data_IF_886122197542
#
_entry.id   IF_886122197542
#
_cell.length_a   1.000
_cell.length_b   1.000
_cell.length_c   1.000
_cell.angle_alpha   90.00
_cell.angle_beta   90.00
_cell.angle_gamma   90.00
#
_symmetry.space_group_name_H-M   'P 1'
#
loop_
_entity.id
_entity.type
_entity.pdbx_description
1 polymer ?
#
# COMPACT_ATOMS: atom_id res chain seq x y z
N UNK A 1 -8.26 11.64 -21.01
CA UNK A 1 -9.31 12.58 -19.99
C UNK A 1 -9.23 11.77 -18.71
N UNK A 2 -8.94 13.11 -17.53
CA UNK A 2 -9.20 12.84 -16.56
C UNK A 2 -9.76 11.85 -15.94
N UNK A 3 -10.21 10.83 -15.01
CA UNK A 3 -11.46 10.62 -14.26
C UNK A 3 -12.26 11.33 -14.07
N UNK A 4 -13.35 11.53 -13.90
CA UNK A 4 -13.90 12.96 -12.68
C UNK A 4 -13.74 11.67 -11.30
N UNK A 5 -13.10 12.70 -10.78
CA UNK A 5 -13.38 12.53 -9.18
C UNK A 5 -14.56 12.30 -8.46
N UNK A 6 -14.30 10.36 -8.47
CA UNK A 6 -15.95 10.19 -8.08
C UNK A 6 -16.15 9.95 -6.68
N UNK A 7 -15.51 10.64 -5.86
CA UNK A 7 -16.09 11.00 -4.26
C UNK A 7 -16.67 11.63 -4.10
N UNK A 8 -17.98 10.87 -3.19
CA UNK A 8 -19.32 11.80 -2.56
C UNK A 8 -18.77 13.06 -2.32
N UNK A 9 -19.64 14.05 -2.65
CA UNK A 9 -19.55 15.56 -1.98
C UNK A 9 -19.40 15.74 -0.60
N UNK A 10 -20.23 14.89 0.19
CA UNK A 10 -20.33 14.65 1.78
C UNK A 10 -19.16 14.29 2.37
N UNK A 11 -18.05 13.37 1.37
CA UNK A 11 -16.94 12.95 2.13
C UNK A 11 -15.72 13.67 1.89
N UNK A 12 -15.71 14.64 0.56
CA UNK A 12 -14.82 16.07 0.71
C UNK A 12 -15.31 16.90 1.44
N UNK A 13 -16.44 17.05 1.67
CA UNK A 13 -16.25 18.10 2.85
C UNK A 13 -15.93 17.63 4.17
N UNK A 14 -15.78 16.37 4.53
CA UNK A 14 -14.97 16.12 5.75
C UNK A 14 -13.05 16.03 5.64
N UNK A 15 -13.05 16.38 4.25
CA UNK A 15 -11.12 16.62 4.39
C UNK A 15 -11.15 17.84 5.18
N UNK A 16 -11.84 18.37 5.62
CA UNK A 16 -11.43 19.65 6.30
C UNK A 16 -11.59 19.37 7.87
N UNK A 17 -11.67 18.62 8.26
CA UNK A 17 -11.60 18.26 9.46
C UNK A 17 -10.62 17.30 9.94
N UNK A 18 -9.44 17.04 9.15
CA UNK A 18 -8.32 16.29 8.87
C UNK A 18 -8.07 15.27 9.31
N UNK A 19 -7.17 14.36 10.05
CA UNK A 19 -6.95 13.45 10.68
C UNK A 19 -6.99 13.57 12.50
N UNK A 20 -7.84 13.23 13.01
CA UNK A 20 -8.15 12.86 14.38
C UNK A 20 -8.22 11.62 14.84
N UNK A 21 -6.51 11.40 15.89
CA UNK A 21 -7.04 9.91 15.97
C UNK A 21 -7.81 9.63 17.15
N UNK A 22 -8.26 8.83 17.36
CA UNK A 22 -9.43 8.01 18.55
C UNK A 22 -10.16 7.35 18.01
N UNK A 23 -10.88 6.40 19.28
CA UNK A 23 -11.62 5.55 18.46
C UNK A 23 -13.65 5.90 18.51
N UNK A 24 -13.71 6.64 19.44
CA UNK A 24 -14.52 6.78 20.61
C UNK A 24 -16.12 7.39 19.10
N UNK A 25 -15.31 8.26 18.57
CA UNK A 25 -16.66 8.67 17.12
C UNK A 25 -16.69 7.37 15.88
N UNK A 26 -15.68 6.62 15.71
CA UNK A 26 -16.01 5.18 14.61
C UNK A 26 -16.91 4.14 15.39
N UNK A 27 -16.87 4.15 16.84
CA UNK A 27 -17.66 3.43 17.75
C UNK A 27 -18.96 3.93 17.72
N UNK A 28 -19.10 5.27 18.03
CA UNK A 28 -20.14 5.39 18.36
C UNK A 28 -21.73 6.05 16.34
N UNK A 29 -20.45 6.04 15.48
CA UNK A 29 -20.73 6.03 14.02
C UNK A 29 -21.34 4.50 14.12
N UNK A 30 -20.19 3.74 14.01
CA UNK A 30 -20.46 1.74 13.89
C UNK A 30 -22.27 1.39 15.13
N UNK A 31 -21.85 2.26 15.93
CA UNK A 31 -23.70 1.96 17.13
C UNK A 31 -24.59 2.40 16.09
N UNK A 32 -24.73 3.53 15.94
CA UNK A 32 -25.61 4.52 15.36
C UNK A 32 -26.15 3.95 13.81
N UNK A 33 -25.33 3.07 13.02
CA UNK A 33 -25.62 2.10 12.00
C UNK A 33 -25.76 0.45 12.23
N UNK A 34 -26.54 0.38 13.34
CA UNK A 34 -26.59 -1.32 13.69
C UNK A 34 -24.83 -2.01 14.00
N UNK A 35 -24.03 -1.64 13.97
CA UNK A 35 -22.62 -2.05 14.57
C UNK A 35 -22.66 -2.99 12.91
N UNK A 36 -22.39 -3.07 12.14
CA UNK A 36 -22.11 -3.50 10.86
C UNK A 36 -21.01 -4.57 10.93
N UNK A 37 -19.51 -3.79 11.41
CA UNK A 37 -18.62 -4.50 11.95
C UNK A 37 -18.39 -5.92 12.12
N UNK A 38 -19.60 -6.04 13.33
CA UNK A 38 -20.09 -7.46 14.42
C UNK A 38 -20.28 -8.54 13.20
N UNK A 39 -20.85 -8.34 12.33
CA UNK A 39 -20.93 -9.39 11.53
C UNK A 39 -19.36 -9.96 10.76
N UNK A 40 -18.70 -9.18 10.21
CA UNK A 40 -17.41 -9.25 9.35
C UNK A 40 -16.34 -10.15 9.99
N UNK A 41 -16.20 -10.77 9.68
CA UNK A 41 -14.83 -11.99 10.23
C UNK A 41 -14.01 -11.36 8.84
N UNK A 42 -12.63 -10.69 10.04
CA UNK A 42 -11.38 -9.56 9.42
C UNK A 42 -9.74 -9.99 9.51
N UNK A 43 -9.25 -9.91 9.01
CA UNK A 43 -7.70 -9.76 9.32
C UNK A 43 -7.45 -8.76 8.66
N UNK A 44 -6.26 -7.84 9.76
CA UNK A 44 -6.34 -6.06 9.98
C UNK A 44 -4.86 -6.58 9.77
N UNK A 45 -4.27 -5.21 8.93
CA UNK A 45 -2.95 -5.19 9.17
C UNK A 45 -2.80 -3.95 8.78
N UNK A 46 -1.63 -3.98 10.06
CA UNK A 46 -0.87 -2.56 10.29
C UNK A 46 0.49 -2.66 9.57
N UNK A 47 1.60 -1.83 9.58
CA UNK A 47 3.05 -1.67 8.99
C UNK A 47 3.35 0.12 8.68
N UNK A 48 4.27 0.16 8.40
CA UNK A 48 4.64 1.43 7.44
C UNK A 48 5.25 1.32 6.40
N UNK A 49 5.37 0.32 5.61
CA UNK A 49 5.39 -0.10 4.04
C UNK A 49 5.39 -1.94 4.01
N UNK A 50 4.93 -1.82 2.93
CA UNK A 50 4.32 -2.81 2.64
C UNK A 50 2.64 -3.63 2.62
N UNK A 51 2.45 -2.85 3.23
CA UNK A 51 0.34 -3.03 4.05
C UNK A 51 -0.27 -3.48 2.36
N UNK A 52 -0.36 -3.24 1.75
CA UNK A 52 -0.78 -2.56 0.26
C UNK A 52 -0.82 -3.39 -0.47
N UNK A 53 0.51 -4.23 -0.64
CA UNK A 53 0.81 -5.74 -0.88
C UNK A 53 0.34 -6.58 -0.59
N UNK A 54 0.62 -6.61 0.91
CA UNK A 54 0.22 -8.08 1.90
C UNK A 54 -1.50 -8.05 1.83
N UNK A 55 -2.11 -6.99 1.52
CA UNK A 55 -3.46 -7.07 1.35
C UNK A 55 -3.91 -7.49 0.19
N UNK A 56 -2.82 -6.84 -0.77
CA UNK A 56 -3.54 -7.57 -2.10
C UNK A 56 -2.77 -9.14 -2.62
N UNK A 57 -1.68 -9.90 -1.86
CA UNK A 57 -1.15 -11.27 -2.09
C UNK A 57 -2.26 -12.08 -1.43
N UNK A 58 -2.25 -11.35 0.02
CA UNK A 58 -3.76 -12.13 0.50
C UNK A 58 -5.28 -12.37 0.13
N UNK A 59 -5.77 -11.30 -0.43
CA UNK A 59 -6.89 -11.43 -0.95
C UNK A 59 -7.16 -12.11 -2.32
N UNK A 60 -5.47 -11.96 -3.06
CA UNK A 60 -5.83 -13.13 -4.12
C UNK A 60 -5.54 -14.30 -3.76
N UNK A 61 -4.82 -14.50 -2.99
CA UNK A 61 -5.31 -16.09 -2.32
C UNK A 61 -6.12 -16.74 -1.64
N UNK A 62 -7.28 -15.57 -1.06
CA UNK A 62 -8.67 -16.18 -0.57
C UNK A 62 -9.35 -16.43 -1.13
N UNK A 63 -9.19 -15.13 -2.71
CA UNK A 63 -9.99 -15.23 -3.73
C UNK A 63 -9.65 -16.67 -4.62
N UNK A 64 -8.57 -17.11 -4.64
CA UNK A 64 -8.23 -17.62 -5.63
C UNK A 64 -8.59 -19.21 -4.70
N UNK A 65 -8.87 -19.25 -3.21
CA UNK A 65 -9.48 -20.11 -2.77
C UNK A 65 -11.04 -20.46 -2.97
N UNK A 66 -12.45 -19.66 -3.58
CA UNK A 66 -13.39 -19.70 -3.57
C UNK A 66 -13.87 -18.91 -2.64
N UNK A 67 -13.25 -18.24 -2.09
CA UNK A 67 -13.70 -17.19 -0.54
C UNK A 67 -14.69 -16.16 -1.80
N UNK A 68 -15.62 -15.40 -1.18
CA UNK A 68 -15.79 -13.71 -1.51
C UNK A 68 -15.08 -13.03 -0.38
N UNK A 69 -13.89 -11.90 -0.86
CA UNK A 69 -13.55 -11.29 -0.19
C UNK A 69 -13.61 -9.96 0.16
N UNK A 70 -13.38 -9.02 0.79
CA UNK A 70 -13.66 -7.64 0.76
C UNK A 70 -12.47 -7.11 1.49
N UNK A 71 -11.83 -6.37 0.33
CA UNK A 71 -10.59 -5.35 0.67
C UNK A 71 -10.74 -4.32 1.05
N UNK A 72 -10.24 -3.79 1.78
CA UNK A 72 -10.14 -2.11 2.40
C UNK A 72 -8.81 -1.69 2.52
N UNK A 73 -8.60 -0.62 1.16
CA UNK A 73 -6.93 -0.12 1.60
C UNK A 73 -6.72 0.83 1.16
N UNK A 74 -5.84 2.03 1.73
CA UNK A 74 -5.62 3.40 1.57
C UNK A 74 -4.02 3.78 1.37
N UNK A 75 -3.84 4.85 0.74
CA UNK A 75 -4.57 5.83 -0.06
C UNK A 75 -5.51 5.16 -1.59
N UNK A 76 -6.31 5.34 -2.43
CA UNK A 76 -6.37 5.51 -3.17
C UNK A 76 -5.60 5.71 -4.11
N UNK A 77 -5.31 4.88 -5.36
CA UNK A 77 -4.94 5.78 -6.76
C UNK A 77 -4.92 6.21 -7.68
N UNK A 78 -6.25 5.68 -8.53
CA UNK A 78 -6.81 6.68 -9.28
C UNK A 78 -8.15 6.84 -9.30
N UNK A 79 -9.04 5.96 -8.71
CA UNK A 79 -10.20 6.36 -8.29
C UNK A 79 -10.62 6.21 -7.22
N UNK A 80 -11.44 6.81 -6.01
CA UNK A 80 -12.17 6.55 -4.74
C UNK A 80 -12.58 5.54 -4.28
N UNK A 81 -13.12 4.57 -5.39
CA UNK A 81 -13.87 3.46 -5.15
C UNK A 81 -12.37 2.50 -5.11
N UNK A 82 -11.99 2.07 -5.60
CA UNK A 82 -10.73 1.38 -5.11
C UNK A 82 -10.46 1.33 -4.07
N UNK A 83 -10.82 2.10 -2.87
CA UNK A 83 -10.14 1.93 -1.73
C UNK A 83 -11.35 0.50 -0.94
N UNK A 84 -12.23 0.60 -1.20
CA UNK A 84 -13.08 -0.72 -1.31
C UNK A 84 -13.39 -2.11 -2.43
N UNK A 85 -13.20 -3.40 -2.22
CA UNK A 85 -12.91 -3.61 -3.33
C UNK A 85 -13.68 -5.12 -2.97
N UNK A 86 -14.56 -5.52 -3.74
CA UNK A 86 -15.17 -6.97 -3.53
C UNK A 86 -14.57 -8.15 -4.56
N UNK A 87 -13.84 -9.38 -4.51
CA UNK A 87 -13.59 -10.20 -4.71
C UNK A 87 -14.54 -11.53 -4.58
N UNK A 88 -15.56 -12.03 -5.88
CA UNK A 88 -16.12 -13.23 -5.41
C UNK A 88 -15.65 -14.07 -6.16
N UNK A 89 -14.90 -14.97 -5.22
CA UNK A 89 -14.15 -16.75 -5.31
C UNK A 89 -13.67 -15.80 -6.67
N UNK A 90 -12.97 -17.21 -7.41
CA UNK A 90 -12.42 -17.23 -8.48
C UNK A 90 -12.74 -16.33 -9.55
N UNK A 91 -14.21 -16.25 -9.70
CA UNK A 91 -14.48 -15.22 -10.95
C UNK A 91 -14.30 -14.12 -10.99
N UNK A 92 -14.68 -13.56 -9.91
CA UNK A 92 -14.49 -12.12 -9.26
C UNK A 92 -12.81 -11.81 -9.51
N UNK A 93 -12.09 -12.72 -8.98
CA UNK A 93 -10.76 -12.75 -9.17
C UNK A 93 -10.08 -12.80 -11.00
N UNK A 94 -10.85 -13.92 -11.53
CA UNK A 94 -10.52 -13.70 -13.47
C UNK A 94 -11.10 -12.50 -13.56
N UNK A 95 -12.58 -11.28 -12.96
CA UNK A 95 -12.76 -10.61 -13.87
C UNK A 95 -11.81 -9.45 -13.25
N UNK A 96 -11.20 -9.51 -11.76
CA UNK A 96 -9.94 -8.40 -11.80
C UNK A 96 -8.50 -8.09 -12.59
N UNK A 97 -8.49 -9.30 -12.74
CA UNK A 97 -7.08 -9.87 -14.07
C UNK A 97 -7.37 -9.47 -15.41
N UNK A 98 -8.57 -9.12 -15.62
CA UNK A 98 -9.36 -8.38 -17.12
C UNK A 98 -8.95 -7.11 -17.03
N UNK A 99 -10.09 -6.17 -16.03
CA UNK A 99 -10.20 -5.34 -15.87
C UNK A 99 -9.80 -5.21 -14.21
N UNK A 100 -9.13 -4.18 -14.03
CA UNK A 100 -8.84 -3.68 -12.47
C UNK A 100 -9.67 -2.88 -11.81
N UNK A 101 -10.97 -2.88 -12.70
CA UNK A 101 -12.13 -1.72 -11.91
C UNK A 101 -12.72 -2.65 -11.40
N UNK A 102 -12.56 -3.82 -11.77
CA UNK A 102 -14.15 -5.09 -11.62
C UNK A 102 -14.27 -5.09 -9.48
N UNK A 103 -14.97 -5.37 -9.24
CA UNK A 103 -15.02 -5.58 -7.72
C UNK A 103 -14.92 -4.34 -6.79
N UNK A 104 -14.35 -3.33 -7.37
CA UNK A 104 -14.55 -1.80 -6.96
C UNK A 104 -16.05 -1.76 -6.42
N UNK A 105 -16.39 -0.93 -5.42
CA UNK A 105 -17.83 -0.46 -5.16
C UNK A 105 -18.43 -0.04 -5.87
N UNK A 106 -20.21 -0.42 -6.68
CA UNK A 106 -20.93 0.50 -7.46
C UNK A 106 -21.02 2.40 -7.16
N UNK A 107 -21.50 2.71 -8.40
CA UNK A 107 -21.33 4.53 -7.43
C UNK A 107 -23.01 4.42 -6.93
N UNK A 108 -23.70 3.51 -7.39
CA UNK A 108 -25.20 4.08 -6.60
C UNK A 108 -24.70 3.43 -5.41
N UNK A 109 -24.35 1.97 -5.05
CA UNK A 109 -24.29 1.77 -4.03
C UNK A 109 -23.39 2.65 -2.72
N UNK A 110 -22.37 2.92 -3.43
CA UNK A 110 -21.95 4.09 -2.80
C UNK A 110 -22.40 5.26 -2.28
N UNK A 111 -23.52 5.96 -3.46
CA UNK A 111 -24.22 7.03 -2.66
C UNK A 111 -25.03 6.26 -1.65
N UNK A 112 -26.06 5.25 -1.96
CA UNK A 112 -26.99 4.66 -1.32
C UNK A 112 -26.41 4.69 0.99
N UNK A 113 -25.05 4.20 0.55
CA UNK A 113 -24.17 4.31 1.88
C UNK A 113 -24.20 5.53 2.64
N UNK A 114 -23.31 6.27 1.68
CA UNK A 114 -23.17 7.77 2.45
C UNK A 114 -24.04 8.28 2.50
N UNK A 115 -25.19 8.23 2.33
CA UNK A 115 -26.59 8.96 2.71
C UNK A 115 -27.11 8.24 4.18
N UNK A 116 -26.88 7.45 4.65
CA UNK A 116 -26.96 6.01 5.47
C UNK A 116 -25.71 6.95 6.74
N UNK A 117 -24.87 6.81 6.05
CA UNK A 117 -23.30 6.70 7.00
C UNK A 117 -23.38 9.12 7.17
N UNK A 118 -23.93 9.67 6.42
CA UNK A 118 -24.29 10.97 6.67
C UNK A 118 -25.46 11.23 7.60
N UNK A 119 -26.26 10.51 7.73
CA UNK A 119 -27.46 10.74 8.63
C UNK A 119 -26.60 9.86 10.16
N UNK A 120 -26.14 9.01 10.26
CA UNK A 120 -25.42 8.50 11.24
C UNK A 120 -24.20 9.40 11.46
N UNK A 121 -23.49 10.13 10.85
CA UNK A 121 -22.60 10.88 11.70
C UNK A 121 -23.08 12.54 12.46
N UNK A 122 -25.12 12.90 11.80
CA UNK A 122 -25.67 13.43 12.20
C UNK A 122 -25.64 13.75 13.95
N UNK A 123 -25.77 12.11 14.01
CA UNK A 123 -26.62 11.92 15.67
C UNK A 123 -25.13 11.41 16.56
N UNK A 124 -24.18 11.09 15.95
CA UNK A 124 -22.43 11.36 16.61
C UNK A 124 -22.54 13.02 17.38
N UNK A 125 -22.59 13.83 16.31
CA UNK A 125 -22.57 14.99 16.41
C UNK A 125 -23.34 15.88 17.49
N UNK A 126 -24.64 15.33 17.18
CA UNK A 126 -25.71 15.63 18.05
C UNK A 126 -25.61 14.55 19.52
N UNK A 127 -24.91 13.76 20.04
CA UNK A 127 -24.29 13.10 20.96
C UNK A 127 -22.87 13.76 21.84
N UNK A 128 -22.49 15.06 21.10
CA UNK A 128 -21.52 16.17 21.94
C UNK A 128 -20.07 15.30 21.65
N UNK A 129 -20.09 14.49 20.62
CA UNK A 129 -18.65 14.05 19.90
C UNK A 129 -18.35 15.32 18.69
N UNK A 130 -17.04 15.31 18.66
CA UNK A 130 -16.85 15.69 17.08
C UNK A 130 -17.00 15.04 15.91
N UNK A 131 -17.34 15.94 14.72
CA UNK A 131 -17.70 15.28 13.58
C UNK A 131 -16.92 14.51 13.37
N UNK A 132 -17.46 13.21 12.07
CA UNK A 132 -16.33 12.50 12.25
C UNK A 132 -15.79 12.95 10.65
N UNK A 133 -14.39 11.66 10.45
CA UNK A 133 -13.44 12.05 10.18
C UNK A 133 -13.53 11.70 8.49
N UNK A 134 -13.10 12.21 7.52
CA UNK A 134 -13.54 11.54 6.08
C UNK A 134 -12.72 10.08 5.99
N UNK A 135 -11.99 9.54 6.66
CA UNK A 135 -11.53 7.84 6.80
C UNK A 135 -12.49 7.24 7.83
N UNK A 136 -12.63 7.98 9.03
CA UNK A 136 -13.64 7.60 9.76
C UNK A 136 -15.45 7.21 8.96
N UNK A 137 -15.57 8.16 8.30
CA UNK A 137 -16.96 7.79 7.46
C UNK A 137 -16.88 7.02 6.26
N UNK A 138 -15.91 6.77 5.48
CA UNK A 138 -15.13 5.68 4.74
C UNK A 138 -14.90 4.28 5.36
N UNK A 139 -14.55 4.41 6.03
CA UNK A 139 -14.26 3.13 6.80
C UNK A 139 -15.76 2.26 7.33
N UNK A 140 -16.85 3.51 7.86
CA UNK A 140 -18.26 3.06 7.82
C UNK A 140 -18.68 2.50 6.33
N UNK A 141 -19.21 3.58 5.84
CA UNK A 141 -19.11 3.06 4.29
C UNK A 141 -18.88 1.02 4.35
N UNK A 142 -17.50 1.27 4.28
CA UNK A 142 -16.90 -0.32 3.77
C UNK A 142 -17.31 -1.11 4.71
N UNK A 143 -18.06 -1.01 5.96
CA UNK A 143 -18.38 -2.27 6.83
C UNK A 143 -19.59 -2.05 6.15
N UNK A 144 -20.50 -1.34 6.24
CA UNK A 144 -21.86 -1.63 5.91
C UNK A 144 -22.27 -2.52 4.67
N UNK A 145 -21.12 -1.85 3.47
CA UNK A 145 -21.29 -2.80 2.15
C UNK A 145 -20.68 -4.39 2.11
N UNK A 146 -19.70 -4.27 3.01
CA UNK A 146 -19.30 -5.84 3.27
C UNK A 146 -20.00 -6.11 4.18
N UNK A 147 -20.53 -6.33 4.95
CA UNK A 147 -22.06 -6.48 5.91
C UNK A 147 -23.01 -7.04 4.81
N UNK A 148 -23.56 -5.83 4.34
CA UNK A 148 -24.74 -6.46 3.10
C UNK A 148 -24.34 -7.75 2.19
N UNK A 149 -23.02 -7.24 1.52
CA UNK A 149 -22.35 -8.24 0.34
C UNK A 149 -22.22 -9.31 1.06
N UNK A 150 -22.19 -9.80 2.50
CA UNK A 150 -21.88 -10.78 2.68
C UNK A 150 -20.63 -11.65 2.96
N UNK A 151 -19.94 -10.72 2.52
CA UNK A 151 -17.97 -10.99 2.69
C UNK A 151 -17.83 -12.51 3.31
N UNK A 152 -17.16 -13.16 2.80
CA UNK A 152 -16.44 -14.30 4.13
C UNK A 152 -15.16 -14.08 4.72
N UNK A 153 -14.75 -13.13 4.39
CA UNK A 153 -13.50 -12.64 4.74
C UNK A 153 -12.96 -11.13 4.40
N UNK A 154 -13.12 -10.13 5.41
CA UNK A 154 -12.75 -8.83 4.74
C UNK A 154 -10.56 -8.80 5.49
N UNK A 155 -10.07 -8.68 4.32
CA UNK A 155 -8.68 -7.95 4.45
C UNK A 155 -8.76 -6.22 4.93
N UNK A 156 -8.40 -5.82 5.71
CA UNK A 156 -8.66 -4.55 6.23
C UNK A 156 -7.06 -3.83 6.72
N UNK A 157 -6.67 -3.21 5.47
CA UNK A 157 -5.56 -2.24 5.83
C UNK A 157 -5.88 -1.46 6.96
N UNK A 158 -4.72 -0.73 7.88
CA UNK A 158 -4.71 0.60 8.67
C UNK A 158 -4.48 1.69 8.10
N UNK A 159 -5.17 2.98 8.25
CA UNK A 159 -4.33 3.87 7.49
C UNK A 159 -3.55 4.73 8.33
N UNK A 160 -3.54 4.92 9.41
CA UNK A 160 -2.57 5.35 10.23
C UNK A 160 -2.45 4.80 11.56
N UNK A 161 -0.41 4.51 11.64
CA UNK A 161 -0.81 3.67 12.58
C UNK A 161 -1.25 2.76 13.19
N UNK A 162 -2.14 2.11 13.83
CA UNK A 162 -3.06 1.10 14.81
C UNK A 162 -3.98 1.34 15.69
N UNK A 163 -3.13 1.48 16.79
CA UNK A 163 -3.82 1.45 18.12
C UNK A 163 -5.28 2.29 17.80
N UNK A 164 -5.14 3.60 17.37
CA UNK A 164 -6.26 4.52 17.30
C UNK A 164 -6.77 4.88 15.68
N UNK A 165 -6.12 3.75 15.33
CA UNK A 165 -7.15 3.58 13.65
C UNK A 165 -8.32 3.22 13.47
N UNK A 166 -9.25 4.11 12.57
CA UNK A 166 -10.57 4.04 12.77
C UNK A 166 -10.89 2.25 12.47
N UNK A 167 -9.86 1.99 12.04
CA UNK A 167 -10.07 0.38 11.44
C UNK A 167 -9.87 -1.14 12.58
N UNK A 168 -9.77 -0.34 13.82
CA UNK A 168 -9.63 -1.25 14.96
C UNK A 168 -10.59 -1.41 16.28
N UNK A 169 -11.45 -0.99 15.11
CA UNK A 169 -12.77 -0.94 16.37
C UNK A 169 -13.30 -2.67 16.46
N UNK A 170 -12.37 -3.78 16.32
CA UNK A 170 -12.62 -4.99 15.78
C UNK A 170 -12.22 -5.77 17.43
N UNK A 171 -13.00 -6.07 18.18
CA UNK A 171 -12.37 -7.47 19.31
C UNK A 171 -11.63 -8.23 19.02
N UNK A 172 -11.98 -9.09 18.56
CA UNK A 172 -11.72 -10.37 17.48
C UNK A 172 -11.46 -10.50 16.38
N UNK A 173 -10.67 -10.26 15.40
CA UNK A 173 -10.17 -10.07 14.08
C UNK A 173 -10.20 -11.93 14.41
N UNK A 174 -10.19 -12.09 13.11
CA UNK A 174 -9.41 -13.73 12.74
C UNK A 174 -7.82 -13.69 13.01
N UNK A 175 -7.31 -12.87 12.19
CA UNK A 175 -6.15 -12.95 12.57
C UNK A 175 -5.41 -10.93 12.47
N UNK A 176 -4.55 -11.19 13.08
CA UNK A 176 -3.42 -9.75 13.33
C UNK A 176 -2.06 -9.87 12.15
N UNK A 177 -1.48 -8.74 11.29
CA UNK A 177 -0.60 -8.35 10.13
C UNK A 177 0.19 -7.56 10.66
N UNK A 178 1.43 -7.23 10.95
CA UNK A 178 2.15 -6.22 10.77
C UNK A 178 3.30 -6.69 9.85
N UNK A 179 3.68 -5.81 9.03
CA UNK A 179 4.35 -5.50 8.06
C UNK A 179 5.66 -4.94 8.48
N UNK A 180 6.35 -4.64 7.60
CA UNK A 180 7.97 -3.43 8.13
C UNK A 180 7.35 -2.73 8.88
N UNK A 181 8.24 -2.44 9.89
CA UNK A 181 8.30 -0.86 11.00
C UNK A 181 9.67 -0.22 10.35
N UNK A 182 9.41 1.10 10.40
CA UNK A 182 10.16 2.21 9.83
C UNK A 182 9.87 3.76 10.45
N UNK A 183 10.65 4.21 9.92
CA UNK A 183 10.48 5.87 10.52
C UNK A 183 9.50 6.21 9.17
N UNK A 184 8.39 6.89 9.63
CA UNK A 184 7.75 7.14 9.41
C UNK A 184 6.20 8.38 9.67
N UNK A 185 5.62 9.37 9.21
CA UNK A 185 4.94 10.22 10.16
C UNK A 185 5.05 10.05 11.37
N UNK A 186 6.24 10.47 11.82
CA UNK A 186 6.95 10.66 12.74
C UNK A 186 5.96 12.12 13.74
N UNK A 187 5.82 12.93 12.54
CA UNK A 187 4.54 14.03 13.87
C UNK A 187 3.58 13.88 14.31
N UNK A 188 3.33 12.40 14.29
CA UNK A 188 2.29 11.75 14.68
C UNK A 188 1.86 10.36 15.20
N UNK A 189 3.00 9.52 15.24
CA UNK A 189 3.79 8.31 15.39
C UNK A 189 4.07 8.44 16.71
N UNK A 190 5.27 9.19 16.68
CA UNK A 190 6.46 9.25 17.46
C UNK A 190 7.53 9.42 16.79
N UNK A 191 9.21 9.49 17.83
CA UNK A 191 9.65 10.21 16.79
C UNK A 191 11.11 9.03 17.17
N UNK A 192 10.43 8.03 17.71
CA UNK A 192 11.20 6.55 17.50
C UNK A 192 10.90 5.65 17.51
N UNK A 193 11.37 3.95 16.83
CA UNK A 193 11.19 3.11 16.34
C UNK A 193 10.21 2.21 17.25
N UNK A 194 10.90 2.64 18.78
CA UNK A 194 9.67 2.10 19.67
C UNK A 194 8.65 2.47 19.72
N UNK A 195 8.29 4.12 19.66
CA UNK A 195 7.10 4.57 19.50
C UNK A 195 5.80 3.86 18.26
N UNK A 196 6.49 4.57 17.14
CA UNK A 196 5.84 4.10 16.16
C UNK A 196 5.52 2.25 16.27
N UNK A 197 6.09 1.57 16.66
CA UNK A 197 5.81 -0.09 17.17
C UNK A 197 5.00 -0.12 17.36
N UNK A 198 4.80 0.64 18.99
CA UNK A 198 3.65 0.46 19.94
C UNK A 198 2.23 1.19 19.41
N UNK A 199 1.92 2.09 18.13
CA UNK A 199 1.47 2.49 17.60
C UNK A 199 0.63 1.43 17.05
N UNK A 200 1.18 0.98 15.74
CA UNK A 200 1.15 -0.36 15.28
C UNK A 200 0.83 -1.53 16.00
N UNK A 201 1.74 -1.68 17.27
CA UNK A 201 0.61 -2.99 17.95
C UNK A 201 -0.08 -2.90 18.71
N UNK A 202 -1.03 -2.06 18.82
CA UNK A 202 -1.92 -1.83 18.97
C UNK A 202 -3.43 -2.30 18.47
N UNK A 203 -3.01 -3.14 17.26
CA UNK A 203 -3.69 -3.51 16.57
C UNK A 203 -3.95 -5.37 17.03
N UNK A 204 -2.63 -5.71 18.22
CA UNK A 204 -2.58 -6.96 18.60
C UNK A 204 -4.35 -7.31 19.51
N UNK A 205 -4.20 -8.33 19.44
CA UNK A 205 -5.82 -8.71 19.86
C UNK A 205 -5.44 -9.44 21.02
N UNK A 206 -6.56 -9.88 22.47
CA UNK A 206 -6.33 -10.79 23.52
C UNK A 206 -6.91 -12.45 22.68
N UNK A 207 -5.74 -12.85 22.80
CA UNK A 207 -5.52 -14.05 21.71
C UNK A 207 -5.76 -14.71 20.81
N UNK A 208 -5.69 -13.44 19.60
CA UNK A 208 -6.18 -13.87 18.58
C UNK A 208 -3.69 -13.13 17.58
N UNK A 209 -3.93 -14.52 16.71
CA UNK A 209 -2.65 -14.75 16.43
C UNK A 209 -1.92 -13.39 15.99
N UNK A 210 -0.89 -12.84 16.09
CA UNK A 210 0.22 -12.34 15.65
C UNK A 210 1.00 -12.45 14.50
N UNK A 211 0.76 -12.42 12.77
CA UNK A 211 1.96 -12.65 11.83
C UNK A 211 2.72 -11.12 11.70
N UNK A 212 4.29 -11.71 11.84
CA UNK A 212 4.67 -10.05 12.00
C UNK A 212 6.07 -10.59 10.95
N UNK A 213 6.53 -9.69 9.77
CA UNK A 213 7.76 -9.36 9.20
C UNK A 213 8.86 -9.54 10.67
N UNK A 214 9.68 -10.50 10.35
CA UNK A 214 11.09 -10.92 11.16
C UNK A 214 11.87 -9.26 11.43
N UNK A 215 12.07 -8.69 12.33
CA UNK A 215 12.80 -7.67 12.64
C UNK A 215 14.20 -7.70 12.10
N UNK A 216 14.76 -9.06 11.97
CA UNK A 216 16.10 -9.11 11.27
C UNK A 216 15.99 -8.66 10.30
N UNK A 217 14.84 -8.50 9.62
CA UNK A 217 14.82 -8.60 7.66
C UNK A 217 14.45 -7.39 7.76
N UNK A 218 14.22 -6.37 8.55
CA UNK A 218 13.66 -5.17 8.33
C UNK A 218 14.60 -3.56 7.93
N UNK A 219 14.77 -3.03 7.13
CA UNK A 219 15.71 -1.94 7.17
C UNK A 219 15.88 -0.82 8.17
N UNK A 220 16.43 -1.64 9.00
CA UNK A 220 16.73 -0.67 10.26
C UNK A 220 18.06 -1.09 11.18
N UNK A 221 18.87 -0.19 11.74
CA UNK A 221 19.57 -0.81 12.24
C UNK A 221 19.91 -2.03 13.62
N UNK A 222 20.72 -2.22 14.42
CA UNK A 222 20.48 -3.46 15.43
C UNK A 222 20.01 -3.01 16.26
N UNK A 223 19.74 -1.66 16.74
CA UNK A 223 18.78 -1.23 18.16
C UNK A 223 17.38 -1.04 17.42
N UNK A 224 16.89 -0.40 16.46
CA UNK A 224 15.61 -0.39 16.12
C UNK A 224 14.88 -2.06 16.10
N UNK A 225 15.85 -3.07 15.26
CA UNK A 225 14.98 -4.18 15.01
C UNK A 225 14.91 -4.86 16.56
N UNK A 226 15.78 -4.40 17.59
CA UNK A 226 15.42 -4.85 18.96
C UNK A 226 14.40 -4.54 19.39
N UNK A 227 14.14 -3.30 19.51
CA UNK A 227 13.17 -2.51 19.65
C UNK A 227 11.79 -2.83 19.46
N UNK A 228 11.66 -3.21 17.90
CA UNK A 228 10.39 -3.91 17.14
C UNK A 228 9.87 -5.03 17.69
N UNK A 229 10.66 -5.64 18.28
CA UNK A 229 11.21 -6.73 19.21
C UNK A 229 10.77 -6.71 20.20
N UNK A 230 11.02 -6.61 21.30
CA UNK A 230 10.85 -6.46 22.65
C UNK A 230 9.25 -5.36 22.49
N UNK A 231 9.12 -4.52 21.80
CA UNK A 231 7.63 -4.08 21.50
C UNK A 231 6.65 -4.86 21.47
N UNK A 232 7.00 -5.77 20.61
CA UNK A 232 5.37 -6.80 19.74
C UNK A 232 5.60 -7.67 20.99
N UNK A 233 6.95 -8.46 21.54
CA UNK A 233 6.64 -9.56 22.75
C UNK A 233 5.93 -8.97 24.05
N UNK A 234 6.56 -7.65 24.48
CA UNK A 234 6.00 -6.96 25.36
C UNK A 234 4.54 -6.83 25.12
N UNK A 235 3.84 -6.53 24.25
CA UNK A 235 2.36 -6.12 24.13
C UNK A 235 1.60 -7.79 23.43
N UNK A 236 1.98 -8.20 23.45
CA UNK A 236 1.77 -9.81 22.99
C UNK A 236 1.46 -10.62 24.01
N UNK A 237 2.37 -10.66 24.69
CA UNK A 237 2.23 -10.93 26.13
C UNK A 237 1.47 -10.94 27.10
N UNK A 238 1.34 -9.16 27.24
CA UNK A 238 0.15 -8.92 28.49
C UNK A 238 -1.68 -9.23 27.12
N UNK A 239 -1.74 -9.83 25.89
CA UNK A 239 -2.85 -9.68 25.25
C UNK A 239 -2.88 -11.46 25.15
N UNK A 240 -1.77 -12.34 25.68
CA UNK A 240 -1.87 -13.44 25.61
C UNK A 240 -1.76 -14.01 23.94
N UNK A 241 -1.69 -12.77 22.96
CA UNK A 241 -1.39 -13.26 21.83
C UNK A 241 -0.09 -14.19 21.22
N UNK A 242 -0.39 -15.02 20.11
CA UNK A 242 0.46 -15.98 19.90
C UNK A 242 1.55 -15.37 18.71
N UNK A 243 2.93 -15.27 18.67
CA UNK A 243 3.10 -14.15 17.97
C UNK A 243 4.26 -15.30 16.41
N UNK A 244 4.00 -14.62 15.72
CA UNK A 244 4.32 -15.52 14.58
C UNK A 244 5.53 -15.13 13.64
N UNK A 245 6.88 -14.66 13.92
CA UNK A 245 7.76 -14.11 12.98
C UNK A 245 8.29 -14.57 11.93
N UNK A 246 8.02 -14.15 10.76
CA UNK A 246 7.75 -14.30 9.48
C UNK A 246 9.32 -13.48 8.50
N UNK A 247 9.91 -14.24 7.93
CA UNK A 247 10.88 -14.14 6.59
C UNK A 247 10.99 -14.89 5.60
N UNK A 248 11.26 -14.21 4.06
CA UNK A 248 11.44 -15.50 3.08
C UNK A 248 12.55 -16.15 3.83
N UNK A 249 12.65 -17.36 2.74
CA UNK A 249 13.85 -18.07 3.13
C UNK A 249 15.03 -17.37 2.31
N UNK A 250 16.52 -17.84 2.74
CA UNK A 250 17.59 -17.10 2.54
C UNK A 250 18.15 -17.79 0.95
N UNK A 251 18.48 -16.47 0.35
CA UNK A 251 18.64 -16.38 -1.28
C UNK A 251 18.01 -14.71 -1.78
N UNK A 252 18.93 -14.57 -2.96
CA UNK A 252 18.13 -13.70 -3.57
C UNK A 252 17.50 -14.33 -4.49
N UNK A 253 16.10 -13.26 -4.53
CA UNK A 253 15.01 -13.52 -5.69
C UNK A 253 16.10 -13.56 -7.08
N UNK A 254 15.26 -14.89 -8.15
CA UNK A 254 15.39 -14.82 -9.02
C UNK A 254 14.46 -14.08 -10.36
N UNK A 255 14.86 -13.10 -10.93
CA UNK A 255 13.77 -12.37 -11.72
C UNK A 255 14.10 -13.11 -13.62
N UNK A 256 12.72 -13.31 -13.81
CA UNK A 256 13.03 -14.40 -14.72
C UNK A 256 12.20 -13.59 -16.20
N UNK A 257 13.12 -14.08 -17.24
CA UNK A 257 12.61 -12.95 -18.29
C UNK A 257 11.30 -12.67 -18.81
N UNK A 258 10.38 -13.83 -18.25
CA UNK A 258 8.83 -13.34 -18.59
C UNK A 258 8.34 -12.13 -17.44
N UNK A 259 9.59 -11.52 -16.24
CA UNK A 259 9.17 -10.43 -15.75
C UNK A 259 8.13 -11.07 -14.59
N UNK A 260 8.71 -11.75 -14.11
CA UNK A 260 7.87 -12.10 -12.61
C UNK A 260 9.66 -12.86 -11.79
N UNK A 261 9.00 -12.57 -10.42
CA UNK A 261 10.51 -13.02 -9.65
C UNK A 261 9.88 -14.18 -8.87
N UNK A 262 11.03 -15.26 -8.74
CA UNK A 262 11.04 -16.33 -8.17
C UNK A 262 11.45 -16.58 -6.69
N UNK A 263 11.21 -16.59 -5.80
CA UNK A 263 11.95 -17.03 -4.45
C UNK A 263 11.27 -18.16 -3.12
N UNK A 264 11.85 -18.56 -2.35
CA UNK A 264 11.58 -19.77 -1.60
C UNK A 264 11.22 -19.17 -0.25
N UNK A 265 10.35 -19.86 0.23
CA UNK A 265 9.54 -19.24 1.47
C UNK A 265 8.96 -20.98 2.12
N UNK A 266 9.56 -21.44 3.46
CA UNK A 266 9.58 -22.58 4.23
C UNK A 266 9.70 -23.84 3.23
N UNK A 267 11.01 -23.69 2.66
CA UNK A 267 11.58 -24.30 1.08
C UNK A 267 10.54 -25.17 0.28
N UNK A 268 9.49 -24.32 -0.21
CA UNK A 268 8.75 -23.69 -1.42
C UNK A 268 9.08 -22.93 -1.78
N UNK A 269 9.16 -22.80 -3.25
CA UNK A 269 9.21 -21.85 -4.70
C UNK A 269 7.83 -21.39 -4.99
N UNK A 270 8.11 -20.00 -4.85
CA UNK A 270 6.80 -19.27 -4.94
C UNK A 270 7.24 -18.12 -6.50
N UNK A 271 6.25 -18.22 -6.98
CA UNK A 271 6.25 -17.54 -8.32
C UNK A 271 5.14 -16.13 -8.52
N UNK A 272 6.00 -14.47 -8.39
CA UNK A 272 5.31 -13.41 -8.26
C UNK A 272 5.55 -12.73 -9.30
N UNK A 273 4.36 -11.49 -9.57
CA UNK A 273 4.57 -10.56 -10.61
C UNK A 273 4.99 -9.24 -10.03
N UNK A 274 5.16 -9.07 -8.40
CA UNK A 274 5.08 -7.77 -7.83
C UNK A 274 7.05 -8.21 -7.20
N UNK A 275 7.79 -6.75 -8.27
CA UNK A 275 9.04 -7.27 -8.09
C UNK A 275 9.72 -6.67 -6.72
N UNK A 276 10.98 -7.03 -6.25
CA UNK A 276 11.96 -6.87 -5.64
C UNK A 276 12.03 -7.71 -4.20
N UNK A 277 13.15 -8.12 -3.85
CA UNK A 277 13.04 -8.32 -2.65
C UNK A 277 12.60 -8.30 -1.52
N UNK A 278 11.76 -7.20 -1.44
CA UNK A 278 10.80 -7.03 0.04
C UNK A 278 9.57 -7.60 -0.37
N UNK A 279 9.25 -7.62 -1.60
CA UNK A 279 7.81 -8.36 -1.67
C UNK A 279 8.13 -10.08 -1.96
N UNK A 280 8.81 -10.51 -1.67
CA UNK A 280 9.21 -11.89 -1.49
C UNK A 280 8.73 -11.76 0.23
N UNK A 281 9.49 -10.83 1.24
CA UNK A 281 9.00 -10.81 2.75
C UNK A 281 7.51 -10.60 2.55
N UNK A 282 7.19 -9.54 1.77
CA UNK A 282 5.41 -9.24 1.82
C UNK A 282 4.88 -10.30 1.22
N UNK A 283 5.06 -11.28 0.39
CA UNK A 283 4.59 -12.66 0.12
C UNK A 283 4.44 -13.73 1.02
N UNK A 284 5.18 -13.61 1.88
CA UNK A 284 6.34 -14.66 2.88
C UNK A 284 4.99 -14.74 4.05
N UNK A 285 4.79 -13.06 4.31
CA UNK A 285 3.44 -12.57 5.33
C UNK A 285 2.52 -12.97 4.72
N UNK A 286 1.82 -12.54 3.76
CA UNK A 286 0.77 -12.98 3.29
C UNK A 286 0.34 -14.72 3.12
N UNK A 287 1.31 -15.51 2.68
CA UNK A 287 1.02 -16.81 2.67
C UNK A 287 1.16 -17.62 3.88
N UNK A 288 1.76 -17.33 4.81
CA UNK A 288 1.70 -17.21 6.32
C UNK A 288 0.26 -16.92 6.76
N UNK A 289 -0.17 -16.50 6.47
CA UNK A 289 -1.73 -15.95 7.02
C UNK A 289 -2.78 -16.53 6.40
N UNK A 290 -2.39 -17.16 4.93
CA UNK A 290 -3.29 -17.94 4.54
C UNK A 290 -2.75 -19.12 5.04
N UNK A 291 -1.99 -19.83 5.07
CA UNK A 291 -1.69 -21.26 5.98
C UNK A 291 -2.53 -21.59 7.28
N UNK A 292 -2.02 -20.29 8.07
CA UNK A 292 -3.08 -19.65 9.28
C UNK A 292 -4.49 -20.06 9.07
N UNK A 293 -5.28 -19.29 8.34
CA UNK A 293 -6.34 -19.43 7.47
C UNK A 293 -7.46 -20.88 7.36
N UNK A 294 -6.20 -21.56 6.55
CA UNK A 294 -6.49 -22.49 6.18
C UNK A 294 -7.03 -23.57 7.39
N UNK A 295 -6.86 -23.38 8.60
CA UNK A 295 -7.51 -24.12 9.35
C UNK A 295 -8.88 -24.44 10.02
N UNK A 296 -9.46 -22.94 9.73
CA UNK A 296 -10.92 -22.67 9.73
C UNK A 296 -11.62 -22.52 7.89
N UNK A 297 -10.84 -22.23 7.13
CA UNK A 297 -10.87 -22.56 5.50
C UNK A 297 -10.54 -23.79 4.76
N UNK A 298 -10.94 -24.58 4.63
CA UNK A 298 -10.28 -25.57 3.90
C UNK A 298 -10.53 -25.53 2.46
N UNK A 299 -10.82 -24.98 2.40
CA UNK A 299 -10.55 -24.02 0.90
C UNK A 299 -9.12 -23.62 0.28
N UNK A 300 -8.89 -23.10 1.20
CA UNK A 300 -6.82 -22.70 1.65
C UNK A 300 -6.51 -24.07 1.14
N UNK A 301 -5.82 -24.17 0.11
CA UNK A 301 -4.68 -25.16 -0.29
C UNK A 301 -3.44 -24.74 -0.76
N UNK A 302 -2.44 -25.49 -0.64
CA UNK A 302 -1.31 -24.89 -0.88
C UNK A 302 -1.31 -24.49 -2.77
N UNK A 303 -2.08 -25.45 -3.18
CA UNK A 303 -2.10 -25.05 -5.02
C UNK A 303 -2.66 -23.14 -5.18
N UNK A 304 -4.06 -23.46 -4.40
CA UNK A 304 -4.61 -22.17 -4.46
C UNK A 304 -3.65 -20.85 -3.94
N UNK A 305 -3.00 -21.22 -2.77
CA UNK A 305 -1.81 -19.99 -2.09
C UNK A 305 -0.94 -19.77 -3.42
N UNK A 306 -0.50 -20.76 -3.68
CA UNK A 306 0.83 -20.66 -5.05
C UNK A 306 0.07 -19.99 -6.48
N UNK A 307 -1.67 -20.29 -6.62
CA UNK A 307 -1.90 -19.64 -7.66
C UNK A 307 -2.32 -18.37 -7.56
N UNK A 308 -3.07 -17.60 -6.40
CA UNK A 308 -3.15 -16.68 -5.67
C UNK A 308 -2.09 -15.44 -5.72
N UNK A 309 -0.62 -15.78 -5.53
CA UNK A 309 0.59 -15.02 -5.34
C UNK A 309 1.01 -15.18 -6.52
N UNK A 310 0.68 -15.83 -7.77
CA UNK A 310 1.35 -15.88 -9.31
C UNK A 310 0.32 -15.02 -9.58
N UNK A 311 -0.97 -14.98 -9.51
CA UNK A 311 -1.89 -14.03 -10.18
C UNK A 311 -1.69 -12.63 -8.85
N UNK A 312 -1.55 -12.17 -8.24
CA UNK A 312 -0.94 -11.13 -7.43
C UNK A 312 -0.77 -9.93 -8.05
N UNK A 313 -1.23 -8.60 -8.07
CA UNK A 313 -1.50 -7.63 -9.50
C UNK A 313 -1.79 -6.69 -7.77
N UNK A 314 -0.80 -5.61 -7.82
CA UNK A 314 -0.71 -4.01 -7.62
C UNK A 314 -0.10 -3.11 -8.02
N UNK A 315 -0.89 -2.08 -8.26
CA UNK A 315 -0.38 -0.91 -8.82
C UNK A 315 0.49 0.23 -8.41
N UNK A 316 1.75 0.51 -9.07
CA UNK A 316 2.66 1.22 -8.90
C UNK A 316 3.61 0.70 -7.98
N UNK A 317 3.85 -0.69 -7.89
CA UNK A 317 4.44 -1.64 -7.23
C UNK A 317 5.78 -2.01 -8.03
N UNK A 318 6.96 -1.59 -8.36
CA UNK A 318 7.68 -1.94 -9.83
C UNK A 318 6.71 -2.12 -11.12
N UNK A 319 5.75 -1.33 -11.26
CA UNK A 319 5.11 -1.62 -12.25
C UNK A 319 5.50 -1.43 -13.79
N UNK A 320 5.81 -2.96 -14.40
CA UNK A 320 5.98 -2.22 -15.64
C UNK A 320 5.26 -1.93 -16.72
N UNK A 321 4.72 -1.00 -17.50
CA UNK A 321 3.60 -0.89 -18.34
C UNK A 321 4.48 -0.90 -19.66
N UNK A 322 5.36 -1.32 -20.11
CA UNK A 322 5.96 -1.68 -21.42
C UNK A 322 8.10 -1.81 -21.06
N UNK A 323 8.05 -2.55 -21.90
CA UNK A 323 9.46 -3.15 -22.08
C UNK A 323 10.63 -2.14 -22.89
N UNK A 324 10.04 -1.55 -24.12
CA UNK A 324 10.22 -0.93 -25.29
C UNK A 324 10.16 0.29 -25.79
N UNK A 325 10.21 1.42 -25.09
CA UNK A 325 11.47 1.73 -24.04
C UNK A 325 10.62 0.95 -22.56
N UNK A 326 11.69 0.73 -21.62
CA UNK A 326 10.66 0.60 -20.64
C UNK A 326 10.80 1.53 -19.44
N UNK A 327 9.10 1.41 -19.22
CA UNK A 327 8.49 2.00 -18.38
C UNK A 327 7.84 1.47 -17.35
N UNK A 328 8.69 1.73 -15.95
CA UNK A 328 8.78 1.65 -14.78
C UNK A 328 7.57 2.43 -13.87
N UNK A 329 6.79 2.51 -12.80
CA UNK A 329 6.02 3.45 -12.19
C UNK A 329 6.30 2.57 -10.65
N UNK A 330 6.94 3.40 -9.74
CA UNK A 330 6.88 2.60 -8.27
C UNK A 330 6.20 4.45 -6.98
N UNK A 331 5.65 3.58 -6.08
CA UNK A 331 5.10 4.54 -5.33
C UNK A 331 5.99 4.97 -4.09
N UNK A 332 7.43 4.46 -4.06
CA UNK A 332 8.36 5.10 -3.08
C UNK A 332 7.86 6.27 -2.70
N UNK A 333 8.30 6.57 -1.42
CA UNK A 333 7.70 8.14 -1.09
C UNK A 333 8.69 7.70 0.34
N UNK A 334 9.38 7.31 0.81
CA UNK A 334 10.71 7.32 1.29
C UNK A 334 11.49 6.96 1.80
N UNK A 335 12.69 6.79 2.37
CA UNK A 335 14.15 6.36 2.45
C UNK A 335 14.34 4.52 1.88
N UNK A 336 13.05 4.65 2.50
CA UNK A 336 13.02 2.68 2.40
C UNK A 336 12.27 2.42 1.16
N UNK A 337 11.18 3.06 0.86
CA UNK A 337 10.56 2.85 -0.54
C UNK A 337 11.71 3.09 -2.02
N UNK A 338 12.50 4.28 -1.33
CA UNK A 338 13.68 4.19 -2.57
C UNK A 338 14.87 3.66 -2.79
N UNK A 339 14.98 2.93 -1.29
CA UNK A 339 16.39 1.90 -1.51
C UNK A 339 15.76 1.11 -1.66
N UNK A 340 14.51 0.46 -1.68
CA UNK A 340 14.06 -0.72 -2.52
C UNK A 340 14.10 -0.97 -3.61
N UNK A 341 13.20 0.06 -4.19
CA UNK A 341 13.21 1.00 -5.96
C UNK A 341 14.53 0.46 -6.39
N UNK A 342 15.63 1.01 -6.13
CA UNK A 342 16.79 0.85 -6.48
C UNK A 342 17.52 -0.47 -6.28
N UNK A 343 17.30 -1.27 -5.24
CA UNK A 343 17.95 -2.39 -5.57
C UNK A 343 17.50 -3.39 -6.35
N UNK A 344 15.71 -3.04 -6.75
CA UNK A 344 15.08 -3.41 -7.69
C UNK A 344 15.37 -3.24 -9.14
N UNK A 345 15.78 -1.73 -9.61
CA UNK A 345 16.51 -1.62 -10.74
C UNK A 345 17.53 -1.92 -11.17
N UNK A 346 18.64 -2.43 -9.99
CA UNK A 346 19.90 -3.26 -10.15
C UNK A 346 19.67 -4.62 -10.44
N UNK A 347 18.70 -5.00 -10.11
CA UNK A 347 18.56 -6.44 -10.18
C UNK A 347 17.50 -7.41 -11.28
N UNK A 348 16.20 -6.34 -11.12
CA UNK A 348 15.43 -6.53 -12.72
C UNK A 348 15.90 -6.62 -14.02
N UNK A 349 15.28 -7.74 -14.41
CA UNK A 349 15.83 -8.42 -15.82
C UNK A 349 17.06 -8.73 -15.95
N UNK A 350 17.62 -9.74 -15.01
CA UNK A 350 18.77 -9.83 -14.86
C UNK A 350 19.57 -9.10 -14.70
N UNK A 351 19.86 -7.59 -14.18
CA UNK A 351 20.55 -6.60 -14.47
C UNK A 351 20.54 -5.77 -15.41
N UNK A 352 19.93 -6.19 -16.52
CA UNK A 352 20.01 -5.77 -17.88
C UNK A 352 20.02 -3.70 -17.50
N UNK A 353 19.48 -3.46 -16.72
CA UNK A 353 19.59 -1.98 -16.52
C UNK A 353 20.37 -1.33 -15.51
N UNK A 354 21.28 -2.13 -15.15
CA UNK A 354 22.23 -1.91 -13.87
C UNK A 354 22.65 -0.31 -14.02
N UNK A 355 23.28 -0.45 -15.18
CA UNK A 355 24.04 0.58 -15.30
C UNK A 355 23.83 1.67 -16.26
N UNK A 356 22.57 1.41 -17.00
CA UNK A 356 22.30 2.01 -18.19
C UNK A 356 21.46 3.49 -17.88
N UNK A 357 21.79 4.35 -18.73
CA UNK A 357 21.34 5.75 -17.90
C UNK A 357 19.36 5.60 -18.21
N UNK A 358 19.01 6.38 -17.02
CA UNK A 358 17.51 6.71 -16.89
C UNK A 358 16.72 8.13 -16.90
N UNK A 359 15.63 7.92 -17.62
CA UNK A 359 15.11 9.49 -17.68
C UNK A 359 13.78 9.29 -16.64
N UNK A 360 14.02 10.30 -15.46
CA UNK A 360 13.30 10.62 -14.17
C UNK A 360 11.98 11.61 -14.61
N UNK A 361 10.89 11.35 -14.09
CA UNK A 361 9.85 12.05 -13.66
C UNK A 361 9.62 12.21 -12.22
N UNK A 362 9.54 12.84 -11.35
CA UNK A 362 9.45 12.64 -9.93
C UNK A 362 8.74 14.22 -9.19
N UNK A 363 7.91 13.48 -8.08
CA UNK A 363 7.33 14.79 -7.26
C UNK A 363 7.38 14.04 -6.15
N UNK A 364 6.93 15.01 -5.15
CA UNK A 364 7.32 14.64 -3.31
C UNK A 364 6.59 15.86 -2.74
N UNK A 365 6.22 14.75 -1.92
CA UNK A 365 5.83 16.09 -0.35
C UNK A 365 6.64 16.62 0.16
N UNK A 366 6.12 17.96 0.63
CA UNK A 366 7.02 18.40 1.95
C UNK A 366 7.79 17.85 2.79
N UNK A 367 6.95 16.87 3.48
CA UNK A 367 6.87 16.06 4.78
C UNK A 367 7.66 14.88 4.59
N UNK A 368 8.18 14.97 3.40
CA UNK A 368 9.70 13.94 3.29
C UNK A 368 10.59 14.04 3.60
N UNK A 369 11.75 13.11 3.91
CA UNK A 369 12.98 13.28 3.68
C UNK A 369 13.44 12.93 2.17
N UNK A 370 13.35 14.24 1.42
CA UNK A 370 13.56 14.36 -0.21
C UNK A 370 14.78 14.01 -0.35
N UNK A 371 15.70 14.91 0.69
CA UNK A 371 16.98 14.35 0.18
C UNK A 371 17.77 12.90 0.16
N UNK A 372 17.08 12.54 1.55
CA UNK A 372 17.26 10.71 1.78
C UNK A 372 16.99 10.15 0.62
N UNK A 373 15.59 10.01 -0.14
CA UNK A 373 15.32 9.65 -0.72
C UNK A 373 16.17 9.80 -2.40
N UNK A 374 16.42 11.03 -2.92
CA UNK A 374 17.47 11.32 -3.84
C UNK A 374 18.68 10.49 -3.42
N UNK A 375 19.67 10.75 -2.35
CA UNK A 375 20.59 10.04 -2.02
C UNK A 375 20.43 8.70 -2.19
N UNK A 376 19.80 7.85 -1.98
CA UNK A 376 19.04 6.78 -1.86
C UNK A 376 19.05 5.89 -3.56
N UNK A 377 18.46 6.99 -4.34
CA UNK A 377 18.16 6.72 -5.34
C UNK A 377 19.91 6.53 -5.96
N UNK A 378 20.96 6.81 -5.51
CA UNK A 378 22.21 7.48 -6.37
C UNK A 378 23.36 6.48 -5.48
N UNK A 379 22.79 6.26 -4.48
CA UNK A 379 23.88 5.16 -3.57
C UNK A 379 23.39 3.81 -4.34
N UNK A 380 22.31 3.48 -4.39
CA UNK A 380 21.90 2.68 -5.19
C UNK A 380 21.60 1.81 -6.81
N UNK A 381 22.48 3.08 -7.36
CA UNK A 381 23.16 3.07 -8.65
C UNK A 381 22.70 3.49 -10.00
N UNK A 382 20.91 4.01 -9.52
CA UNK A 382 20.17 4.97 -10.53
C UNK A 382 20.99 5.70 -11.19
N UNK A 383 21.29 5.62 -12.30
CA UNK A 383 22.32 6.79 -13.20
C UNK A 383 21.07 7.76 -14.10
N UNK A 384 20.96 8.79 -13.37
CA UNK A 384 19.95 9.83 -13.88
C UNK A 384 20.54 10.71 -14.93
N UNK A 385 20.27 10.54 -16.15
CA UNK A 385 20.69 11.41 -17.22
C UNK A 385 19.53 12.58 -17.14
N UNK A 386 18.04 12.39 -17.03
CA UNK A 386 17.39 13.53 -17.29
C UNK A 386 16.15 13.54 -16.13
N UNK A 387 15.74 14.67 -16.05
CA UNK A 387 14.58 14.11 -14.82
C UNK A 387 13.55 15.50 -15.16
N UNK A 388 12.60 15.00 -14.70
CA UNK A 388 11.23 16.14 -14.92
C UNK A 388 11.26 16.02 -13.49
N UNK A 389 11.44 17.13 -12.68
CA UNK A 389 10.73 17.84 -11.78
C UNK A 389 9.25 17.94 -11.40
N UNK A 390 8.02 17.72 -11.18
CA UNK A 390 6.72 18.47 -11.18
C UNK A 390 6.18 18.65 -10.17
N UNK A 391 5.23 19.18 -10.49
CA UNK A 391 4.19 19.97 -9.44
C UNK A 391 2.82 18.56 -9.11
N UNK A 392 2.77 18.37 -8.16
CA UNK A 392 1.88 17.09 -7.73
C UNK A 392 0.33 17.97 -7.36
N UNK A 393 -0.45 17.77 -7.74
CA UNK A 393 -2.23 17.80 -7.88
C UNK A 393 -2.66 17.94 -5.61
N UNK A 394 -1.20 18.36 -4.94
CA UNK A 394 -1.89 18.08 -3.28
C UNK A 394 -1.27 19.12 -2.80
N UNK A 395 -1.61 20.23 -1.65
CA UNK A 395 -1.15 21.41 -0.49
C UNK A 395 -0.03 21.24 -0.29
N UNK A 396 0.24 19.81 -0.25
CA UNK A 396 1.68 19.12 0.50
C UNK A 396 2.98 19.08 -0.47
N UNK A 397 2.82 19.33 -1.61
CA UNK A 397 3.53 18.92 -2.68
C UNK A 397 5.02 20.34 -2.57
N UNK A 398 5.83 19.48 -2.47
CA UNK A 398 7.68 19.98 -3.07
C UNK A 398 7.38 20.47 -4.15
N UNK A 399 7.79 21.92 -4.55
CA UNK A 399 7.72 22.92 -5.56
C UNK A 399 8.79 21.80 -6.75
N UNK A 400 8.74 22.20 -8.25
CA UNK A 400 9.56 21.53 -8.85
C UNK A 400 11.00 22.16 -9.14
N UNK A 401 11.50 23.76 -8.52
CA UNK A 401 12.62 24.07 -8.67
C UNK A 401 13.13 23.56 -7.02
N UNK A 402 12.38 23.64 -6.13
CA UNK A 402 13.35 22.96 -4.63
C UNK A 402 13.82 21.52 -5.04
N UNK A 403 13.20 20.98 -5.58
CA UNK A 403 13.08 19.49 -6.04
C UNK A 403 14.40 19.52 -6.92
N UNK A 404 14.40 19.86 -7.89
CA UNK A 404 15.15 20.49 -9.06
C UNK A 404 16.74 20.70 -8.04
N UNK A 405 16.89 21.25 -7.36
CA UNK A 405 17.70 21.86 -6.84
C UNK A 405 18.60 20.57 -5.91
N UNK A 406 17.96 20.01 -5.10
CA UNK A 406 18.07 19.17 -4.49
C UNK A 406 18.71 17.32 -5.08
N UNK A 407 18.40 17.09 -6.22
CA UNK A 407 18.37 16.77 -7.39
C UNK A 407 20.22 16.98 -8.09
N UNK A 408 20.37 18.24 -8.21
CA UNK A 408 21.41 19.13 -8.76
C UNK A 408 22.95 18.77 -7.69
N UNK A 409 22.31 19.06 -6.84
CA UNK A 409 23.19 18.98 -5.40
C UNK A 409 23.55 17.45 -5.13
N UNK A 410 22.49 16.45 -4.47
CA UNK A 410 22.63 15.06 -4.68
C UNK A 410 23.93 14.18 -6.00
N UNK A 411 23.52 14.98 -6.87
CA UNK A 411 24.09 14.50 -8.54
C UNK A 411 25.28 15.23 -8.78
N UNK A 412 25.89 16.18 -8.00
CA UNK A 412 27.29 17.09 -8.51
C UNK A 412 26.40 17.58 -9.65
N UNK A 413 25.56 18.09 -10.33
CA UNK A 413 25.28 18.70 -10.78
C UNK A 413 25.36 18.29 -12.52
N UNK A 414 25.40 17.22 -12.64
CA UNK A 414 25.23 16.28 -13.75
C UNK A 414 24.55 15.59 -14.39
N UNK A 415 23.28 15.80 -13.49
CA UNK A 415 21.95 15.62 -14.31
C UNK A 415 21.07 17.01 -15.14
N UNK A 416 20.74 16.57 -16.31
CA UNK A 416 19.65 17.97 -16.76
C UNK A 416 18.31 17.67 -16.21
N UNK A 417 17.80 18.45 -15.51
CA UNK A 417 16.70 18.83 -14.59
C UNK A 417 15.52 19.83 -15.34
N UNK A 418 14.23 19.37 -15.82
CA UNK A 418 13.25 20.12 -16.58
C UNK A 418 12.57 20.47 -15.22
N UNK A 419 11.93 21.38 -14.98
CA UNK A 419 11.02 22.02 -14.28
C UNK A 419 10.06 22.26 -14.55
N UNK A 420 8.60 20.97 -14.48
CA UNK A 420 7.46 21.11 -15.18
C UNK A 420 6.11 21.01 -14.00
N UNK A 421 5.52 22.23 -14.09
CA UNK A 421 4.28 22.29 -13.17
C UNK A 421 2.81 21.20 -13.53
N UNK A 422 2.89 20.76 -15.03
CA UNK A 422 1.87 19.96 -15.34
C UNK A 422 2.14 18.69 -15.48
N UNK A 423 2.25 17.40 -14.66
CA UNK A 423 2.46 16.15 -14.21
C UNK A 423 2.27 15.52 -15.72
N UNK A 424 1.31 15.71 -16.35
CA UNK A 424 1.18 14.93 -17.64
C UNK A 424 1.77 15.26 -18.57
N UNK A 425 2.04 17.25 -19.29
CA UNK A 425 3.27 17.23 -20.16
C UNK A 425 4.13 16.93 -19.56
N UNK A 426 5.02 16.86 -18.47
CA UNK A 426 6.08 15.66 -18.24
C UNK A 426 6.33 14.58 -18.30
N UNK A 427 4.96 13.62 -18.08
CA UNK A 427 5.14 12.26 -18.73
C UNK A 427 4.93 12.30 -19.72
N UNK A 428 4.81 13.11 -20.83
CA UNK A 428 4.23 12.59 -22.21
C UNK A 428 5.99 13.35 -22.69
N UNK A 429 6.11 14.55 -22.44
CA UNK A 429 7.83 14.88 -23.02
C UNK A 429 8.67 13.66 -22.33
N UNK A 430 8.83 13.16 -21.25
CA UNK A 430 9.23 12.01 -20.86
C UNK A 430 9.76 10.64 -21.86
N UNK A 431 8.16 10.64 -21.96
CA UNK A 431 8.05 9.20 -22.94
C UNK A 431 8.49 9.46 -24.14
N UNK A 432 8.10 10.29 -24.65
CA UNK A 432 8.52 10.35 -25.97
C UNK A 432 9.87 10.81 -26.33
N UNK A 433 10.75 11.29 -25.48
CA UNK A 433 12.40 11.51 -25.36
C UNK A 433 12.46 9.47 -25.05
N UNK A 434 11.95 8.95 -24.42
CA UNK A 434 12.25 7.72 -24.01
C UNK A 434 12.19 6.49 -25.30
N UNK A 435 10.98 6.80 -26.34
CA UNK A 435 10.98 6.13 -27.45
C UNK A 435 12.02 6.52 -28.23
N UNK A 436 12.66 7.84 -28.31
CA UNK A 436 13.25 8.32 -29.36
C UNK A 436 14.54 7.64 -29.50
N UNK A 437 15.71 7.76 -28.01
CA UNK A 437 16.70 7.28 -27.36
C UNK A 437 16.94 5.54 -26.64
N UNK A 438 15.40 5.56 -26.80
CA UNK A 438 15.13 3.92 -25.76
C UNK A 438 16.15 3.90 -24.56
N UNK A 439 15.62 5.04 -24.05
CA UNK A 439 16.35 5.41 -22.69
C UNK A 439 14.84 4.94 -21.52
N UNK A 440 15.10 3.64 -20.24
CA UNK A 440 14.26 3.70 -19.62
C UNK A 440 13.83 4.85 -19.03
N UNK A 441 12.56 4.93 -18.77
CA UNK A 441 11.66 5.54 -18.50
C UNK A 441 11.52 5.32 -16.71
N UNK A 442 11.84 6.32 -15.88
CA UNK A 442 11.45 6.04 -14.30
C UNK A 442 10.40 7.08 -13.49
N UNK A 443 9.23 6.59 -13.05
CA UNK A 443 7.88 7.65 -12.69
C UNK A 443 8.27 7.37 -11.20
N UNK A 444 7.68 8.02 -10.51
CA UNK A 444 8.28 7.58 -8.80
C UNK A 444 8.05 9.28 -7.74
N UNK A 445 8.16 8.92 -6.60
CA UNK A 445 8.05 9.81 -5.38
C UNK A 445 6.63 10.33 -4.96
N UNK A 446 5.41 9.77 -5.52
CA UNK A 446 4.34 9.67 -4.47
C UNK A 446 3.22 9.28 -5.02
N UNK A 447 2.51 8.37 -4.41
CA UNK A 447 1.06 8.09 -5.23
C UNK A 447 0.62 9.12 -5.92
N UNK A 448 0.71 10.26 -5.34
CA UNK A 448 -0.79 11.09 -5.62
C UNK A 448 0.17 11.69 -7.24
N UNK A 449 1.28 11.26 -7.37
CA UNK A 449 2.17 11.69 -8.80
C UNK A 449 1.21 10.87 -9.55
N UNK A 450 1.42 9.21 -9.44
CA UNK A 450 1.22 7.73 -9.96
C UNK A 450 -0.30 8.14 -10.50
N UNK A 451 -1.51 8.81 -9.83
CA UNK A 451 -2.40 8.62 -9.63
C UNK A 451 -3.11 9.47 -10.67
N UNK A 452 -2.21 10.48 -10.56
CA UNK A 452 -2.55 11.60 -11.89
C UNK A 452 -2.53 11.00 -13.08
N UNK A 453 -1.43 10.35 -13.30
CA UNK A 453 -0.28 10.15 -14.51
C UNK A 453 -0.76 9.10 -15.01
N UNK A 454 -0.67 7.44 -14.11
CA UNK A 454 -0.67 6.38 -14.81
C UNK A 454 -1.81 5.82 -15.89
N UNK A 455 -2.98 6.25 -15.92
CA UNK A 455 -4.36 6.29 -16.84
C UNK A 455 -3.94 7.12 -18.28
N UNK A 456 -3.41 8.43 -18.15
CA UNK A 456 -2.96 9.15 -19.26
C UNK A 456 -1.63 8.09 -19.73
N UNK A 457 -0.90 7.43 -19.21
CA UNK A 457 0.56 6.84 -19.77
C UNK A 457 0.25 5.51 -20.48
N UNK A 458 -1.11 5.07 -19.85
CA UNK A 458 -0.83 3.82 -20.21
C UNK A 458 -1.95 4.26 -21.83
N UNK A 459 -2.57 5.15 -21.84
CA UNK A 459 -3.17 5.52 -22.68
C UNK A 459 -1.82 6.11 -24.12
N UNK A 460 -0.98 6.13 -24.16
CA UNK A 460 0.25 6.81 -25.04
C UNK A 460 0.98 5.94 -25.50
N UNK A 461 0.95 4.73 -24.37
CA UNK A 461 1.81 3.62 -25.07
C UNK A 461 0.63 2.98 -25.66
#
# INVERSE_FOLDING_TARGET
>A
MLNPDTTPAFLKDALKFGIHLGLERMQALDQALGNPERDLKVVHIAGTNGKGSVSSYLTHILAASGLKVGVYTSPFLERFSERMRILDGREGLRHYLEDDSCGEIPADVLERLSDKVKEAAKAVTSSGLEDPTEFELVTAICYLWFAEEKVDIAVLETGLGGRLDSTNVFDKPELTLITSIGMDHSDRLGNSIAEITSEKAGIIKPEVPLVIADPDSMILDPEGQKDVRRVIEETAKVKNSPVIYVRADKGEPVYTPAGTMEFYFENKKYETRLMGGHQAGNCSLAVKAAQMLARKYSSITEDTISEGVKETRWKCRAEVLTKEPLVLLDGGHNVQGATSLGRVWGSMFGGAYKDSPVRLVIGVMKDKDVEGIIEAYRKCGINIKEAYTVKVDNPRTMLPGELSHIIKVVYNHKVDVIEEDDPLKAVASAYESSKKDNIPLLVTGSLYLLGQIRGYLKGLI
#
